data_IF_390954730546
#
_entry.id   IF_390954730546
#
_cell.length_a   1.000
_cell.length_b   1.000
_cell.length_c   1.000
_cell.angle_alpha   90.00
_cell.angle_beta   90.00
_cell.angle_gamma   90.00
#
_symmetry.space_group_name_H-M   'P 1'
#
loop_
_entity.id
_entity.type
_entity.pdbx_description
1 polymer ?
#
# COMPACT_ATOMS: atom_id res chain seq x y z
N UNK A 1 8.67 -12.52 21.42
CA UNK A 1 8.67 -12.29 20.54
C UNK A 1 7.98 -12.67 19.51
N UNK A 2 6.69 -11.79 19.00
CA UNK A 2 5.63 -12.49 17.80
C UNK A 2 6.13 -12.62 16.79
N UNK A 3 6.81 -13.94 15.86
CA UNK A 3 7.53 -13.84 14.52
C UNK A 3 6.96 -13.49 13.51
N UNK A 4 5.62 -13.04 13.48
CA UNK A 4 4.90 -12.39 12.45
C UNK A 4 4.05 -10.95 12.90
N UNK A 5 4.41 -10.10 13.60
CA UNK A 5 4.23 -9.15 14.29
C UNK A 5 4.46 -7.80 13.12
N UNK A 6 5.54 -7.89 12.73
CA UNK A 6 6.15 -7.24 11.34
C UNK A 6 5.28 -7.99 10.03
N UNK A 7 4.99 -8.86 9.76
CA UNK A 7 4.52 -9.17 8.42
C UNK A 7 3.09 -8.81 8.86
N UNK A 8 2.40 -8.70 9.72
CA UNK A 8 0.96 -8.34 10.54
C UNK A 8 0.89 -6.80 10.10
N UNK A 9 1.67 -5.88 10.25
CA UNK A 9 2.25 -4.25 10.49
C UNK A 9 2.22 -4.27 9.13
N UNK A 10 2.85 -4.80 8.51
CA UNK A 10 2.92 -4.30 6.67
C UNK A 10 1.90 -4.61 6.35
N UNK A 11 1.13 -6.12 6.60
CA UNK A 11 -0.18 -5.94 6.09
C UNK A 11 -1.62 -4.74 5.93
N UNK A 12 -1.29 -4.03 7.30
CA UNK A 12 -2.13 -3.30 7.81
C UNK A 12 -1.58 -2.03 7.11
N UNK A 13 -0.37 -1.62 7.08
CA UNK A 13 0.17 -0.32 6.14
C UNK A 13 -0.03 -0.24 4.75
N UNK A 14 0.23 -1.44 4.22
CA UNK A 14 0.05 -1.67 2.76
C UNK A 14 -1.63 -1.22 2.53
N UNK A 15 -2.36 -2.20 3.04
CA UNK A 15 -4.17 -1.90 3.04
C UNK A 15 -4.45 -0.73 2.94
N UNK A 16 -4.19 0.05 4.49
CA UNK A 16 -4.31 1.41 4.76
C UNK A 16 -4.29 2.25 3.53
N UNK A 17 -2.82 1.98 2.88
CA UNK A 17 -2.26 3.30 1.59
C UNK A 17 -3.02 2.51 0.42
N UNK A 18 -3.35 1.43 0.03
CA UNK A 18 -3.94 1.08 -1.44
C UNK A 18 -5.44 1.60 -1.02
N UNK A 19 -6.27 2.15 0.25
CA UNK A 19 -7.62 2.52 0.40
C UNK A 19 -7.93 3.58 0.48
N UNK A 20 -6.86 4.88 0.31
CA UNK A 20 -6.64 5.92 0.78
C UNK A 20 -6.61 6.62 -1.44
N UNK A 21 -5.97 6.01 -1.99
CA UNK A 21 -5.76 6.68 -3.65
C UNK A 21 -7.72 7.23 -4.05
N UNK A 22 -8.27 6.20 -3.84
CA UNK A 22 -9.59 6.58 -4.61
C UNK A 22 -10.24 8.33 -4.27
N UNK A 23 -9.94 8.10 -3.11
CA UNK A 23 -10.55 9.71 -2.78
C UNK A 23 -9.67 11.08 -3.39
N UNK A 24 -8.41 10.33 -3.87
CA UNK A 24 -7.78 11.78 -4.85
C UNK A 24 -7.81 11.58 -5.84
N UNK A 25 -8.56 10.70 -6.13
CA UNK A 25 -7.84 10.44 -8.27
C UNK A 25 -6.69 10.05 -8.37
N UNK A 26 -5.95 9.06 -7.48
CA UNK A 26 -4.94 8.82 -7.50
C UNK A 26 -4.58 7.02 -7.80
N UNK A 27 -3.30 6.58 -8.27
CA UNK A 27 -2.77 5.45 -8.05
C UNK A 27 -1.80 5.07 -7.25
N UNK A 28 -1.52 4.24 -6.53
CA UNK A 28 -0.55 4.00 -5.86
C UNK A 28 -0.36 2.45 -5.78
N UNK A 29 1.06 2.21 -6.26
CA UNK A 29 1.34 0.86 -6.51
C UNK A 29 2.54 0.95 -5.51
N UNK A 30 2.47 -0.50 -4.90
CA UNK A 30 3.94 -0.44 -4.15
C UNK A 30 4.53 -1.05 -5.08
N UNK A 31 5.80 -1.10 -4.80
CA UNK A 31 7.26 -1.73 -5.69
C UNK A 31 8.11 -2.35 -4.37
N UNK A 32 8.11 -1.47 -3.27
CA UNK A 32 8.92 -1.95 -2.64
C UNK A 32 8.55 -1.57 -0.97
N UNK A 33 8.82 -2.49 0.18
CA UNK A 33 8.46 -3.29 1.02
C UNK A 33 9.38 -3.45 2.20
N UNK A 34 10.06 -2.63 3.28
CA UNK A 34 11.28 -3.69 3.83
C UNK A 34 11.00 -3.59 5.19
N UNK A 35 11.84 -4.36 6.03
CA UNK A 35 11.43 -4.11 7.67
C UNK A 35 12.98 -3.99 8.13
N UNK A 36 13.51 -2.58 8.75
CA UNK A 36 14.75 -3.00 9.12
C UNK A 36 14.34 -2.14 10.92
N UNK A 37 14.95 -2.79 11.39
CA UNK A 37 14.95 -2.59 12.92
C UNK A 37 14.66 -1.07 13.24
N UNK A 38 12.92 -1.06 13.70
CA UNK A 38 11.68 -0.36 13.81
C UNK A 38 11.41 1.15 12.87
N UNK A 39 12.01 0.88 11.87
CA UNK A 39 11.51 1.63 10.37
C UNK A 39 10.75 0.83 9.27
N UNK A 40 10.01 1.59 8.62
CA UNK A 40 9.68 0.59 7.60
C UNK A 40 9.38 1.79 6.11
N UNK A 41 10.51 1.53 5.44
CA UNK A 41 10.48 2.26 4.16
C UNK A 41 9.57 1.42 3.21
N UNK A 42 8.62 2.21 2.51
CA UNK A 42 8.18 1.95 1.53
C UNK A 42 8.21 2.84 0.20
N UNK A 43 8.39 1.91 -1.00
CA UNK A 43 8.63 2.62 -2.15
C UNK A 43 7.17 2.66 -2.90
N UNK A 44 6.55 3.74 -3.53
CA UNK A 44 5.39 3.70 -3.98
C UNK A 44 5.35 4.23 -5.23
N UNK A 45 5.04 3.93 -6.24
CA UNK A 45 4.75 4.86 -7.26
C UNK A 45 3.43 5.50 -7.29
N UNK A 46 3.32 6.77 -7.75
CA UNK A 46 2.07 7.62 -7.74
C UNK A 46 1.85 7.94 -9.40
N UNK A 47 0.27 7.53 -9.59
CA UNK A 47 -0.25 7.45 -10.64
C UNK A 47 -1.37 8.83 -11.23
N UNK A 48 -1.39 9.53 -11.51
CA UNK A 48 -2.70 9.91 -12.05
C UNK A 48 -3.25 9.85 -13.08
N UNK A 49 -4.68 9.65 -12.17
CA UNK A 49 -5.92 9.52 -13.62
C UNK A 49 -6.93 8.59 -13.51
N UNK A 50 -7.98 8.66 -12.94
CA UNK A 50 -9.01 7.79 -12.51
C UNK A 50 -9.30 6.77 -13.20
N UNK A 51 -9.23 6.29 -14.67
CA UNK A 51 -9.43 5.20 -15.05
C UNK A 51 -9.03 3.89 -14.62
N UNK A 52 -7.44 4.17 -14.39
CA UNK A 52 -7.16 2.72 -13.60
C UNK A 52 -7.15 2.86 -12.44
N UNK A 53 -7.75 3.72 -11.47
CA UNK A 53 -8.02 3.94 -10.02
C UNK A 53 -8.70 3.06 -10.08
N UNK A 54 -9.96 2.63 -10.67
CA UNK A 54 -11.17 2.02 -10.39
C UNK A 54 -10.34 0.20 -10.24
N UNK A 55 -9.67 -0.05 -11.62
CA UNK A 55 -9.31 -1.37 -11.62
C UNK A 55 -8.60 -1.96 -10.27
N UNK A 56 -7.86 -0.68 -9.78
CA UNK A 56 -6.91 -0.97 -8.47
C UNK A 56 -8.02 -0.97 -7.58
N UNK A 57 -9.17 -0.63 -7.32
CA UNK A 57 -9.85 -0.79 -5.92
C UNK A 57 -10.50 -2.63 -6.11
N UNK A 58 -11.22 -2.82 -7.69
CA UNK A 58 -11.46 -4.02 -7.91
C UNK A 58 -10.35 -5.30 -7.55
N UNK A 59 -9.09 -4.94 -7.29
CA UNK A 59 -7.78 -6.15 -7.16
C UNK A 59 -7.78 -6.43 -5.69
N UNK A 60 -8.49 -5.24 -4.85
CA UNK A 60 -7.81 -4.98 -3.64
C UNK A 60 -9.57 -5.87 -2.69
N UNK A 61 -10.27 -5.69 -3.05
CA UNK A 61 -12.14 -6.52 -2.76
C UNK A 61 -12.05 -7.70 -3.18
#
# INVERSE_FOLDING_TARGET
>A
HQPFSHEFAFRIILYTLHMQPARYDRIIESLLCMSIDFYVPLFVRIGYGSAKAQSQLDVVI
#
